data_IF_926529568445
#
_entry.id   IF_926529568445
#
_cell.length_a   1.000
_cell.length_b   1.000
_cell.length_c   1.000
_cell.angle_alpha   90.00
_cell.angle_beta   90.00
_cell.angle_gamma   90.00
#
_symmetry.space_group_name_H-M   'P 1'
#
loop_
_entity.id
_entity.type
_entity.pdbx_description
1 polymer ?
#
# COMPACT_ATOMS: atom_id res chain seq x y z
N UNK A 1 -4.74 -23.42 -2.35
CA UNK A 1 -6.04 -22.29 -2.76
C UNK A 1 -5.17 -20.98 -2.56
N UNK A 2 -5.53 -20.37 -2.96
CA UNK A 2 -5.14 -18.43 -3.24
C UNK A 2 -6.37 -17.69 -2.27
N UNK A 3 -5.33 -17.05 -1.24
CA UNK A 3 -6.05 -16.42 -0.12
C UNK A 3 -6.26 -15.34 -0.75
N UNK A 4 -7.76 -14.39 -0.52
CA UNK A 4 -8.37 -13.88 -0.75
C UNK A 4 -7.57 -12.43 0.39
N UNK A 5 -6.74 -11.62 -0.65
CA UNK A 5 -6.14 -10.50 -0.01
C UNK A 5 -7.19 -9.25 0.07
N UNK A 6 -7.38 -8.83 1.22
CA UNK A 6 -8.01 -7.32 1.48
C UNK A 6 -6.98 -6.38 1.24
N UNK A 7 -7.30 -5.36 -0.21
CA UNK A 7 -6.67 -4.26 -0.24
C UNK A 7 -7.33 -2.69 0.40
N UNK A 8 -6.87 -1.99 0.81
CA UNK A 8 -7.14 -0.59 1.35
C UNK A 8 -6.29 0.32 1.10
N UNK A 9 -6.56 1.45 0.18
CA UNK A 9 -6.19 2.66 -0.19
C UNK A 9 -6.86 3.48 0.82
N UNK A 10 -5.46 4.53 1.89
CA UNK A 10 -5.30 5.55 2.08
C UNK A 10 -4.78 6.79 1.61
N UNK A 11 -6.32 7.41 0.44
CA UNK A 11 -5.80 8.37 -0.24
C UNK A 11 -5.94 9.95 0.76
N UNK A 12 -5.20 11.18 0.25
CA UNK A 12 -5.50 12.18 0.65
C UNK A 12 -4.12 13.36 0.26
N UNK A 13 -4.57 14.67 0.96
CA UNK A 13 -3.70 15.54 0.51
C UNK A 13 -1.94 15.49 1.00
N UNK A 14 -1.27 16.08 0.76
CA UNK A 14 -0.08 16.20 1.86
C UNK A 14 -0.46 16.58 3.11
N UNK A 15 0.35 16.12 4.36
CA UNK A 15 0.04 16.35 5.57
C UNK A 15 -1.37 15.94 6.10
N UNK A 16 -2.40 15.50 5.09
CA UNK A 16 -3.23 15.06 5.96
C UNK A 16 -3.19 13.50 6.97
N UNK A 17 -1.61 13.20 7.01
CA UNK A 17 -2.08 12.25 8.28
C UNK A 17 -2.54 10.75 7.51
N UNK A 18 -1.63 10.51 6.67
CA UNK A 18 -2.14 8.87 5.57
C UNK A 18 -1.16 8.25 6.05
N UNK A 19 0.11 8.67 6.29
CA UNK A 19 1.05 7.45 7.01
C UNK A 19 0.84 7.07 8.46
N UNK A 20 0.51 8.30 9.35
CA UNK A 20 -0.20 8.22 10.85
C UNK A 20 -1.40 7.10 10.90
N UNK A 21 -2.38 7.13 9.63
CA UNK A 21 -3.68 6.54 9.44
C UNK A 21 -3.52 4.74 9.29
N UNK A 22 -2.55 4.74 7.83
CA UNK A 22 -1.80 3.47 8.11
C UNK A 22 -1.12 2.65 9.07
N UNK A 23 0.11 3.31 10.06
CA UNK A 23 0.28 2.57 11.11
C UNK A 23 -0.94 2.36 12.26
N UNK A 24 -2.18 2.91 12.36
CA UNK A 24 -2.90 2.42 13.45
C UNK A 24 -4.11 1.45 12.54
N UNK A 25 -3.85 1.32 11.63
CA UNK A 25 -5.30 0.39 11.25
C UNK A 25 -3.95 -0.80 11.34
N UNK A 26 -3.17 -0.56 10.82
CA UNK A 26 -2.09 -2.10 10.45
C UNK A 26 -2.16 -2.53 11.97
N UNK A 27 -1.42 -1.80 12.89
CA UNK A 27 -1.62 -2.49 14.60
C UNK A 27 -3.14 -2.96 14.74
N UNK A 28 -3.72 -2.05 14.50
CA UNK A 28 -5.80 -2.37 14.22
C UNK A 28 -5.73 -3.81 14.15
N UNK A 29 -5.23 -3.96 12.82
CA UNK A 29 -5.46 -6.12 11.64
C UNK A 29 -4.85 -6.48 12.37
N UNK A 30 -3.84 -6.29 12.83
CA UNK A 30 -2.57 -7.07 13.68
C UNK A 30 -3.03 -7.36 14.98
N UNK A 31 -3.84 -6.20 15.77
CA UNK A 31 -4.66 -7.12 16.90
C UNK A 31 -5.53 -8.34 16.93
N UNK A 32 -6.05 -8.53 15.70
CA UNK A 32 -7.61 -9.46 15.20
C UNK A 32 -6.75 -10.25 14.76
N UNK A 33 -5.25 -10.64 14.61
CA UNK A 33 -4.28 -11.84 14.27
C UNK A 33 -4.41 -11.76 12.58
N UNK A 34 -4.27 -10.83 11.85
CA UNK A 34 -4.25 -10.87 10.73
C UNK A 34 -3.15 -10.08 10.28
N UNK A 35 -2.18 -11.01 9.51
CA UNK A 35 -0.92 -10.39 8.92
C UNK A 35 -1.37 -9.04 7.88
N UNK A 36 -0.06 -8.11 8.05
CA UNK A 36 -0.57 -6.66 6.79
C UNK A 36 0.35 -6.63 6.32
N UNK A 37 0.78 -6.58 4.89
CA UNK A 37 1.75 -5.28 4.29
C UNK A 37 1.59 -4.13 4.00
N UNK A 38 2.63 -3.45 4.25
CA UNK A 38 2.12 -1.75 3.54
C UNK A 38 2.88 -1.11 2.68
N UNK A 39 2.27 -0.78 1.78
CA UNK A 39 2.88 0.10 0.19
C UNK A 39 2.71 1.10 0.19
N UNK A 40 3.87 1.96 0.37
CA UNK A 40 4.19 3.45 0.46
C UNK A 40 4.61 3.95 -0.81
N UNK A 41 4.17 4.87 -1.19
CA UNK A 41 4.65 6.21 -2.11
C UNK A 41 5.97 7.18 -1.84
N UNK A 42 6.62 7.04 -1.83
CA UNK A 42 7.95 8.06 -1.26
C UNK A 42 8.37 8.89 -2.30
N UNK A 43 7.61 9.98 -2.27
CA UNK A 43 8.22 10.76 -3.45
C UNK A 43 9.19 11.94 -3.04
N UNK A 44 9.85 11.60 -1.12
CA UNK A 44 11.47 12.59 -1.24
C UNK A 44 12.31 11.39 -1.77
N UNK A 45 13.69 12.29 -1.61
CA UNK A 45 15.13 11.42 -1.94
C UNK A 45 14.94 10.38 -0.71
N UNK A 46 14.92 10.71 0.61
CA UNK A 46 15.18 10.39 2.26
C UNK A 46 14.26 9.09 2.58
N UNK A 47 13.01 8.70 1.98
CA UNK A 47 12.12 7.86 2.44
C UNK A 47 11.84 8.00 3.81
N UNK A 48 11.38 9.08 3.94
CA UNK A 48 10.94 9.03 5.49
C UNK A 48 9.65 8.30 5.65
N UNK A 49 8.82 8.19 5.22
CA UNK A 49 7.56 7.50 5.11
C UNK A 49 7.95 5.93 5.35
N UNK A 50 8.52 5.35 4.32
CA UNK A 50 9.15 3.83 4.01
C UNK A 50 9.67 3.77 5.58
N UNK A 51 11.05 4.40 5.77
CA UNK A 51 12.12 3.86 7.09
C UNK A 51 11.14 4.43 8.51
N UNK A 52 9.91 5.38 8.78
CA UNK A 52 9.23 5.41 10.03
C UNK A 52 8.34 4.09 9.65
N UNK A 53 7.56 3.19 9.13
CA UNK A 53 6.89 2.35 9.20
C UNK A 53 7.93 1.17 9.25
N UNK A 54 8.87 1.12 8.68
CA UNK A 54 9.61 -0.07 8.78
C UNK A 54 10.38 -0.16 10.27
N UNK A 55 10.95 1.38 11.08
CA UNK A 55 11.65 1.39 12.48
C UNK A 55 10.29 1.13 13.47
N UNK A 56 9.55 1.08 12.84
CA UNK A 56 7.98 0.72 14.51
C UNK A 56 7.46 -0.84 13.99
N UNK A 57 8.24 -1.94 12.99
CA UNK A 57 8.48 -2.99 13.02
C UNK A 57 7.15 -3.23 11.71
N UNK A 58 6.46 -3.06 11.01
CA UNK A 58 5.92 -3.36 10.10
C UNK A 58 6.44 -3.41 8.62
N UNK A 59 6.03 -4.96 8.03
CA UNK A 59 6.25 -5.01 6.77
C UNK A 59 6.32 -3.98 5.33
N UNK A 60 6.97 -3.31 4.94
CA UNK A 60 6.88 -2.48 4.02
C UNK A 60 7.76 -2.48 2.96
N UNK A 61 6.25 -2.60 1.42
CA UNK A 61 6.91 -2.11 0.09
C UNK A 61 7.20 -0.74 -0.13
N UNK A 62 7.60 -0.27 -1.40
CA UNK A 62 7.41 0.95 -1.73
C UNK A 62 7.30 0.88 -3.33
N UNK A 63 7.13 1.87 -3.37
CA UNK A 63 6.81 2.41 -4.93
C UNK A 63 7.49 3.96 -5.48
N UNK A 64 8.95 3.86 -5.64
CA UNK A 64 9.77 5.19 -6.16
C UNK A 64 9.13 6.10 -6.77
N UNK A 65 9.50 7.48 -6.42
CA UNK A 65 10.05 8.21 -7.28
C UNK A 65 8.83 8.75 -8.41
N UNK A 66 7.56 7.89 -8.38
CA UNK A 66 6.30 8.71 -9.24
C UNK A 66 4.75 8.01 -8.66
N UNK A 67 3.65 8.28 -8.61
CA UNK A 67 2.70 8.07 -7.73
C UNK A 67 1.99 6.60 -8.11
N UNK A 68 1.33 5.87 -7.68
CA UNK A 68 0.60 4.49 -8.15
C UNK A 68 -0.03 4.19 -9.37
N UNK A 69 -0.47 5.51 -10.30
CA UNK A 69 -1.30 5.37 -11.23
C UNK A 69 -0.30 5.67 -12.39
N UNK A 70 1.00 6.39 -12.18
CA UNK A 70 2.30 6.40 -12.82
C UNK A 70 3.07 5.31 -12.81
N UNK A 71 3.30 4.34 -11.79
CA UNK A 71 4.04 3.19 -11.53
C UNK A 71 3.17 1.98 -11.21
N UNK A 72 2.33 1.97 -11.78
CA UNK A 72 0.56 0.96 -11.72
C UNK A 72 1.59 -0.63 -12.06
N UNK A 73 2.55 -0.91 -12.58
CA UNK A 73 3.25 -1.95 -12.77
C UNK A 73 4.23 -1.95 -11.73
N UNK A 74 4.70 -1.04 -11.14
CA UNK A 74 5.62 -1.54 -9.84
C UNK A 74 4.76 -1.82 -8.42
N UNK A 75 3.67 -0.86 -8.37
CA UNK A 75 2.82 -1.39 -7.28
C UNK A 75 1.93 -3.09 -7.20
N UNK A 76 1.78 -3.63 -8.83
CA UNK A 76 1.46 -5.01 -8.78
C UNK A 76 2.57 -5.64 -8.25
N UNK A 77 4.28 -5.36 -8.47
CA UNK A 77 5.52 -5.97 -8.40
C UNK A 77 5.64 -6.04 -7.11
N UNK A 78 5.67 -4.94 -6.02
CA UNK A 78 5.71 -4.96 -4.85
C UNK A 78 4.46 -5.97 -4.51
N UNK A 79 3.36 -5.88 -4.24
CA UNK A 79 2.16 -6.42 -3.92
C UNK A 79 2.22 -7.80 -4.04
N UNK A 80 2.98 -7.93 -5.56
CA UNK A 80 3.08 -9.97 -5.61
C UNK A 80 4.11 -10.64 -4.62
N UNK A 81 5.30 -9.54 -4.41
CA UNK A 81 6.37 -9.68 -4.03
C UNK A 81 5.87 -9.72 -2.31
N UNK A 82 5.19 -9.03 -1.58
CA UNK A 82 4.53 -9.23 -0.25
C UNK A 82 3.60 -10.07 -0.34
N UNK A 83 2.76 -10.74 -1.31
CA UNK A 83 2.03 -11.55 -1.33
C UNK A 83 3.16 -13.24 -1.17
N UNK A 84 3.85 -13.24 -1.98
CA UNK A 84 5.03 -14.40 -1.86
C UNK A 84 5.61 -14.85 -0.73
N UNK A 85 6.24 -13.45 0.08
CA UNK A 85 6.96 -13.41 1.06
C UNK A 85 6.34 -14.01 2.11
N UNK A 86 5.10 -13.31 2.60
CA UNK A 86 4.35 -13.03 4.11
C UNK A 86 2.87 -13.79 3.68
N UNK A 87 2.33 -13.42 2.39
CA UNK A 87 0.70 -13.50 2.47
C UNK A 87 0.55 -12.80 2.94
N UNK A 88 -0.04 -11.61 3.19
CA UNK A 88 -0.66 -10.99 3.94
C UNK A 88 -2.27 -11.27 4.13
N UNK A 89 -3.25 -10.81 4.94
CA UNK A 89 -4.28 -10.76 4.88
C UNK A 89 -4.98 -9.35 4.18
N UNK A 90 -3.96 -8.57 5.17
CA UNK A 90 -4.28 -7.07 4.20
C UNK A 90 -3.51 -6.18 3.82
N UNK A 91 -3.78 -5.37 2.81
CA UNK A 91 -2.51 -4.97 2.33
C UNK A 91 -2.94 -2.94 2.18
N UNK A 92 -2.43 -2.67 3.05
CA UNK A 92 -2.83 -1.14 3.20
C UNK A 92 -1.94 -0.11 2.17
N UNK A 93 -2.14 0.47 1.12
CA UNK A 93 -1.66 1.49 0.39
C UNK A 93 -1.68 2.83 1.01
N UNK A 94 -0.72 3.56 0.28
CA UNK A 94 -0.75 4.93 0.84
C UNK A 94 -0.13 5.76 -0.78
N UNK A 95 -0.96 6.47 -1.54
CA UNK A 95 -0.17 6.90 -2.85
C UNK A 95 0.34 8.29 -2.19
N UNK A 96 0.75 8.51 -3.35
CA UNK A 96 0.88 10.10 -3.18
C UNK A 96 -0.36 11.67 -3.08
N UNK A 97 -0.06 12.09 -1.58
CA UNK A 97 -0.60 13.27 -1.18
C UNK A 97 -1.51 14.38 -2.37
N UNK A 98 -1.29 14.34 -3.64
CA UNK A 98 -1.26 15.30 -5.02
C UNK A 98 -2.30 14.69 -6.06
N UNK A 99 -2.15 12.65 -5.87
CA UNK A 99 -2.97 12.32 -6.80
C UNK A 99 -4.50 12.32 -6.23
N UNK A 100 -5.24 12.96 -6.92
CA UNK A 100 -7.24 12.91 -6.87
C UNK A 100 -7.84 11.81 -7.67
N UNK A 101 -7.34 10.89 -8.82
CA UNK A 101 -7.85 10.15 -9.60
C UNK A 101 -7.66 8.40 -9.31
N UNK A 102 -7.54 8.61 -7.75
CA UNK A 102 -7.07 6.89 -7.58
C UNK A 102 -7.99 5.78 -8.06
N UNK A 103 -9.46 6.16 -7.98
CA UNK A 103 -10.40 5.29 -8.28
C UNK A 103 -10.36 4.84 -10.15
N UNK A 104 -9.99 6.15 -10.95
CA UNK A 104 -9.78 5.66 -12.25
C UNK A 104 -8.92 4.39 -12.21
N UNK A 105 -7.55 5.63 -12.14
CA UNK A 105 -6.16 5.04 -12.37
C UNK A 105 -5.87 3.60 -11.58
N UNK A 106 -5.89 3.48 -10.43
CA UNK A 106 -5.81 2.13 -9.69
C UNK A 106 -6.57 1.48 -8.95
N UNK A 107 -7.97 1.82 -8.68
CA UNK A 107 -8.27 0.81 -7.98
C UNK A 107 -9.35 0.22 -9.32
N UNK A 108 -9.87 0.90 -10.54
CA UNK A 108 -10.66 0.39 -11.47
C UNK A 108 -9.56 -0.93 -12.36
N UNK A 109 -8.30 -0.43 -12.48
CA UNK A 109 -7.28 -1.35 -13.10
C UNK A 109 -7.08 -2.30 -12.10
N UNK A 110 -7.06 -2.09 -11.05
CA UNK A 110 -6.71 -3.54 -9.97
C UNK A 110 -7.94 -3.98 -10.07
N UNK A 111 -9.14 -3.70 -9.74
CA UNK A 111 -10.20 -4.59 -9.92
C UNK A 111 -10.13 -5.57 -11.36
N UNK A 112 -9.85 -4.80 -12.14
CA UNK A 112 -10.03 -5.63 -13.83
C UNK A 112 -8.90 -6.51 -13.63
N UNK A 113 -7.56 -6.67 -12.63
CA UNK A 113 -6.34 -7.39 -13.30
C UNK A 113 -6.88 -8.47 -12.44
N UNK A 114 -7.56 -7.81 -10.63
CA UNK A 114 -7.60 -9.62 -10.04
C UNK A 114 -8.92 -10.38 -9.80
N UNK A 115 -10.32 -9.45 -10.89
CA UNK A 115 -11.31 -9.98 -11.15
C UNK A 115 -11.16 -10.87 -12.32
N UNK A 116 -10.59 -10.59 -13.38
CA UNK A 116 -10.37 -11.51 -14.23
C UNK A 116 -9.64 -12.96 -14.00
N UNK A 117 -9.30 -12.71 -12.79
CA UNK A 117 -7.93 -14.02 -11.77
C UNK A 117 -9.11 -15.31 -11.42
#
# INVERSE_FOLDING_TARGET
MSKTVRFVMVGGFLGAGKTTTLARLARHYMSQGLSVGIVTNDQAADLVDTMSLRSQGFEVGEVAGACFCCRFNDLISTIDQLGLEKAPDVILAEPVGSCTDLVATVIQPLKQLYQAR
#
